data_IF_861207769379
#
_entry.id   IF_861207769379
#
_cell.length_a   1.000
_cell.length_b   1.000
_cell.length_c   1.000
_cell.angle_alpha   90.00
_cell.angle_beta   90.00
_cell.angle_gamma   90.00
#
_symmetry.space_group_name_H-M   'P 1'
#
loop_
_entity.id
_entity.type
_entity.pdbx_description
1 polymer ?
#
# COMPACT_ATOMS: atom_id res chain seq x y z
N UNK A 1 -17.06 8.63 -39.16
CA UNK A 1 -17.65 7.95 -37.97
C UNK A 1 -16.98 9.86 -37.94
N UNK A 2 -17.37 10.65 -36.75
CA UNK A 2 -16.82 11.68 -36.67
C UNK A 2 -15.96 11.24 -35.49
N UNK A 3 -14.24 11.42 -35.54
CA UNK A 3 -13.36 10.64 -34.43
C UNK A 3 -13.86 11.87 -33.12
N UNK A 4 -14.06 13.10 -33.66
CA UNK A 4 -14.06 14.48 -32.50
C UNK A 4 -15.01 14.02 -32.10
N UNK A 5 -16.48 13.67 -32.27
CA UNK A 5 -17.30 13.17 -31.13
C UNK A 5 -17.08 11.98 -30.41
N UNK A 6 -16.31 11.10 -31.04
CA UNK A 6 -15.88 10.10 -29.88
C UNK A 6 -15.08 10.62 -28.84
N UNK A 7 -13.75 11.03 -29.55
CA UNK A 7 -12.75 11.95 -28.48
C UNK A 7 -13.55 12.57 -27.41
N UNK A 8 -14.36 14.07 -27.76
CA UNK A 8 -15.35 14.74 -26.57
C UNK A 8 -16.13 13.36 -26.03
N UNK A 9 -16.89 12.38 -26.58
CA UNK A 9 -18.04 11.58 -25.70
C UNK A 9 -16.73 10.95 -24.47
N UNK A 10 -15.58 10.14 -25.22
CA UNK A 10 -14.91 9.43 -23.94
C UNK A 10 -14.12 10.56 -23.00
N UNK A 11 -13.67 11.79 -22.88
CA UNK A 11 -13.42 12.47 -22.36
C UNK A 11 -14.74 12.99 -21.18
N UNK A 12 -15.67 13.35 -21.97
CA UNK A 12 -17.07 13.66 -21.05
C UNK A 12 -17.11 12.53 -19.77
N UNK A 13 -17.24 10.97 -20.27
CA UNK A 13 -17.58 9.69 -19.91
C UNK A 13 -16.25 9.54 -18.45
N UNK A 14 -15.16 9.98 -19.37
CA UNK A 14 -13.78 10.37 -17.91
C UNK A 14 -14.00 11.21 -16.97
N UNK A 15 -14.76 12.52 -17.02
CA UNK A 15 -14.85 13.55 -16.48
C UNK A 15 -15.97 13.07 -15.34
N UNK A 16 -17.23 12.13 -15.84
CA UNK A 16 -18.38 12.47 -14.99
C UNK A 16 -18.22 11.13 -13.96
N UNK A 17 -17.62 9.94 -14.72
CA UNK A 17 -16.99 8.60 -14.08
C UNK A 17 -16.46 8.95 -12.74
N UNK A 18 -14.93 9.72 -13.14
CA UNK A 18 -14.22 10.52 -12.23
C UNK A 18 -15.20 11.27 -11.22
N UNK A 19 -16.01 12.32 -11.60
CA UNK A 19 -16.83 13.07 -10.22
C UNK A 19 -17.54 12.18 -9.70
N UNK A 20 -18.48 10.97 -9.95
CA UNK A 20 -18.76 9.97 -9.66
C UNK A 20 -18.48 9.26 -8.13
N UNK A 21 -17.37 8.68 -8.53
CA UNK A 21 -16.31 7.91 -8.39
C UNK A 21 -15.70 8.98 -6.79
N UNK A 22 -15.57 10.20 -7.26
CA UNK A 22 -15.00 10.95 -5.90
C UNK A 22 -16.10 11.35 -4.82
N UNK A 23 -17.61 11.65 -5.46
CA UNK A 23 -18.55 11.82 -4.75
C UNK A 23 -18.57 10.04 -3.73
N UNK A 24 -18.39 9.38 -4.17
CA UNK A 24 -19.07 8.15 -3.74
C UNK A 24 -17.56 7.61 -2.71
N UNK A 25 -16.53 8.47 -2.98
CA UNK A 25 -15.37 7.84 -1.99
C UNK A 25 -15.69 9.00 -1.12
N UNK A 26 -15.70 9.90 -1.35
CA UNK A 26 -16.38 10.47 -0.19
C UNK A 26 -17.20 10.68 1.28
N UNK A 27 -18.30 10.16 0.08
CA UNK A 27 -19.19 9.77 1.52
C UNK A 27 -19.70 8.47 1.66
N UNK A 28 -18.87 7.51 1.52
CA UNK A 28 -18.96 5.83 1.55
C UNK A 28 -18.12 5.59 2.26
N UNK A 29 -18.33 5.17 3.82
CA UNK A 29 -17.18 4.19 4.64
C UNK A 29 -17.92 3.14 4.77
N UNK A 30 -18.02 2.04 5.01
CA UNK A 30 -18.60 0.83 5.29
C UNK A 30 -18.37 0.57 7.02
N UNK A 31 -19.65 0.67 7.63
CA UNK A 31 -19.34 0.29 8.85
C UNK A 31 -18.88 -1.27 9.39
N UNK A 32 -17.84 -1.08 10.71
CA UNK A 32 -18.03 -0.60 11.65
C UNK A 32 -16.49 0.49 11.35
N UNK A 33 -16.01 0.62 9.87
CA UNK A 33 -14.95 1.08 9.75
C UNK A 33 -14.76 2.57 9.95
N UNK A 34 -16.21 3.02 9.75
CA UNK A 34 -16.58 4.19 9.70
C UNK A 34 -16.03 5.21 11.16
N UNK A 35 -15.61 4.39 12.07
CA UNK A 35 -15.33 4.97 13.76
C UNK A 35 -14.15 5.23 13.56
N UNK A 36 -13.12 4.59 12.71
CA UNK A 36 -11.96 5.31 12.66
C UNK A 36 -11.57 5.16 10.91
N UNK A 37 -11.54 6.02 10.57
CA UNK A 37 -11.71 6.22 9.45
C UNK A 37 -10.31 6.57 9.04
N UNK A 38 -9.35 6.99 9.49
CA UNK A 38 -7.95 7.56 9.20
C UNK A 38 -7.32 6.34 9.36
N UNK A 39 -7.35 5.33 10.22
CA UNK A 39 -6.52 3.93 9.97
C UNK A 39 -7.19 3.20 9.02
N UNK A 40 -8.39 2.88 8.64
CA UNK A 40 -8.49 1.80 7.83
C UNK A 40 -8.84 2.27 6.06
N UNK A 41 -9.09 4.08 5.99
CA UNK A 41 -8.91 4.66 4.63
C UNK A 41 -7.94 5.81 4.82
N UNK A 42 -6.74 5.96 5.18
CA UNK A 42 -5.31 6.70 5.51
C UNK A 42 -5.47 7.06 3.74
N UNK A 43 -5.43 7.15 2.68
CA UNK A 43 -5.63 7.82 1.54
C UNK A 43 -6.55 8.54 1.20
N UNK A 44 -8.01 8.23 1.90
CA UNK A 44 -9.27 8.72 1.25
C UNK A 44 -9.40 10.15 0.59
N UNK A 45 -9.10 10.78 1.38
CA UNK A 45 -9.18 12.49 1.32
C UNK A 45 -8.47 12.81 -0.04
N UNK A 46 -7.03 12.51 -0.25
CA UNK A 46 -6.61 12.98 -1.34
C UNK A 46 -6.94 12.01 -2.57
N UNK A 47 -7.34 10.63 -2.65
CA UNK A 47 -7.97 9.64 -3.62
C UNK A 47 -8.92 10.68 -4.31
N UNK A 48 -9.70 11.11 -3.19
CA UNK A 48 -10.76 12.01 -4.13
C UNK A 48 -10.21 12.73 -4.56
N UNK A 49 -9.69 13.66 -3.79
CA UNK A 49 -8.93 15.13 -4.65
C UNK A 49 -8.60 14.82 -5.67
N UNK A 50 -8.24 13.43 -6.15
CA UNK A 50 -7.39 13.59 -7.56
C UNK A 50 -8.71 12.73 -8.41
N UNK A 51 -9.67 12.16 -8.14
CA UNK A 51 -10.37 12.45 -8.97
C UNK A 51 -11.47 13.01 -9.18
N UNK A 52 -11.49 14.49 -8.33
CA UNK A 52 -12.01 15.84 -8.60
C UNK A 52 -11.30 16.16 -9.50
N UNK A 53 -9.39 16.29 -10.04
CA UNK A 53 -8.44 16.72 -10.43
C UNK A 53 -9.38 16.59 -11.71
N UNK A 54 -9.71 15.54 -12.07
CA UNK A 54 -9.86 15.38 -13.49
C UNK A 54 -11.18 16.37 -13.95
N UNK A 55 -11.39 16.92 -13.50
CA UNK A 55 -12.36 17.96 -13.73
C UNK A 55 -11.74 18.97 -14.40
N UNK A 56 -10.39 19.40 -14.52
CA UNK A 56 -9.35 19.83 -15.30
C UNK A 56 -9.32 19.53 -16.76
N UNK A 57 -9.77 18.74 -16.94
CA UNK A 57 -10.14 18.24 -18.48
C UNK A 57 -11.32 18.83 -19.38
N UNK A 58 -11.96 19.46 -18.50
CA UNK A 58 -13.15 20.65 -18.67
C UNK A 58 -13.12 21.44 -19.85
N UNK A 59 -11.97 22.36 -20.15
CA UNK A 59 -11.33 22.90 -21.36
C UNK A 59 -11.80 22.38 -22.67
N UNK A 60 -10.88 21.30 -22.42
CA UNK A 60 -11.53 20.05 -24.03
C UNK A 60 -12.26 19.85 -24.18
N UNK A 61 -13.68 19.94 -23.28
CA UNK A 61 -14.82 19.85 -23.69
C UNK A 61 -15.70 21.03 -24.62
N UNK A 62 -15.29 22.18 -24.38
CA UNK A 62 -15.67 23.65 -25.05
C UNK A 62 -14.67 23.85 -26.17
N UNK A 63 -13.11 23.37 -26.24
CA UNK A 63 -12.65 24.12 -27.03
C UNK A 63 -11.39 22.82 -28.16
N UNK A 64 -12.38 21.90 -28.11
CA UNK A 64 -11.53 20.45 -28.53
C UNK A 64 -10.62 20.76 -29.68
N UNK A 65 -11.16 21.73 -30.81
CA UNK A 65 -10.22 22.18 -31.77
C UNK A 65 -9.04 23.25 -31.08
N UNK A 66 -8.70 23.86 -30.41
CA UNK A 66 -7.68 24.53 -29.93
C UNK A 66 -6.65 23.49 -29.50
N UNK A 67 -5.29 24.01 -30.30
CA UNK A 67 -3.89 23.48 -29.94
C UNK A 67 -3.46 23.86 -28.55
N UNK A 68 -3.76 24.65 -28.03
CA UNK A 68 -3.80 25.07 -26.51
C UNK A 68 -4.53 24.00 -25.99
N UNK A 69 -5.49 23.69 -25.99
CA UNK A 69 -6.15 22.98 -25.21
C UNK A 69 -5.93 21.49 -25.24
N UNK A 70 -5.52 21.15 -26.36
CA UNK A 70 -4.84 19.71 -26.70
C UNK A 70 -3.78 19.55 -25.87
N UNK A 71 -2.72 20.70 -26.30
CA UNK A 71 -1.39 20.19 -25.60
C UNK A 71 -1.56 20.28 -24.44
N UNK A 72 -2.38 21.32 -23.29
CA UNK A 72 -2.31 21.02 -22.17
C UNK A 72 -3.36 19.10 -21.91
N UNK A 73 -4.41 18.96 -22.41
CA UNK A 73 -5.22 17.86 -22.43
C UNK A 73 -3.62 16.60 -21.75
N UNK A 74 -2.76 16.64 -23.00
CA UNK A 74 -1.69 15.99 -23.09
C UNK A 74 -0.73 15.73 -21.94
N UNK A 75 -0.29 16.82 -21.65
CA UNK A 75 0.25 17.67 -20.58
C UNK A 75 0.17 16.81 -19.17
N UNK A 76 -1.39 16.88 -18.87
CA UNK A 76 -2.19 16.82 -18.00
C UNK A 76 -2.02 15.57 -17.40
N UNK A 77 -2.22 14.29 -18.68
CA UNK A 77 -1.61 12.61 -17.95
C UNK A 77 -0.79 12.76 -17.78
N UNK A 78 0.59 12.94 -18.10
CA UNK A 78 1.70 12.21 -17.96
C UNK A 78 2.28 12.73 -16.96
N UNK A 79 1.74 13.65 -16.00
CA UNK A 79 1.94 14.73 -15.11
C UNK A 79 1.13 13.87 -13.57
N UNK A 80 -0.21 14.17 -14.11
CA UNK A 80 -1.37 14.00 -12.63
C UNK A 80 -1.07 12.04 -13.01
N UNK A 81 -0.70 11.56 -13.45
CA UNK A 81 -1.05 9.94 -13.20
C UNK A 81 0.83 9.54 -12.26
N UNK A 82 1.31 10.21 -12.28
CA UNK A 82 2.45 9.36 -11.28
C UNK A 82 2.57 10.47 -9.93
N UNK A 83 1.79 11.23 -10.37
CA UNK A 83 1.29 12.03 -9.26
C UNK A 83 0.34 11.56 -8.14
N UNK A 84 -0.56 11.14 -8.78
CA UNK A 84 -1.38 10.49 -7.83
C UNK A 84 -0.73 9.21 -7.31
N UNK A 85 0.00 8.31 -8.06
CA UNK A 85 0.12 7.26 -7.92
C UNK A 85 1.28 7.38 -6.53
N UNK A 86 2.12 8.25 -6.45
CA UNK A 86 3.12 8.50 -5.79
C UNK A 86 2.27 8.98 -4.30
N UNK A 87 0.99 10.02 -4.64
CA UNK A 87 0.58 10.30 -3.08
C UNK A 87 -0.43 9.54 -2.86
N UNK A 88 -1.37 8.50 -3.36
CA UNK A 88 -1.88 7.43 -3.14
C UNK A 88 -1.24 6.44 -2.24
N UNK A 89 0.02 5.72 -2.82
CA UNK A 89 0.39 4.56 -2.28
C UNK A 89 1.30 5.38 -1.01
N UNK A 90 2.20 6.20 -1.06
CA UNK A 90 2.72 7.30 -0.36
C UNK A 90 1.86 6.92 1.13
N UNK A 91 0.71 7.56 1.15
CA UNK A 91 -0.32 7.97 2.15
C UNK A 91 -0.78 6.45 2.87
N UNK A 92 -1.01 5.54 1.89
CA UNK A 92 -1.32 4.23 2.38
C UNK A 92 -0.65 3.45 3.03
N UNK A 93 0.70 3.35 2.06
CA UNK A 93 1.78 2.11 2.52
C UNK A 93 2.77 2.84 4.25
N UNK A 94 2.64 4.10 3.74
CA UNK A 94 4.29 4.66 4.60
C UNK A 94 3.60 5.51 5.80
N UNK A 95 3.96 5.74 6.92
CA UNK A 95 3.34 6.65 7.92
C UNK A 95 4.31 7.23 8.17
N UNK A 96 5.28 7.92 7.36
CA UNK A 96 6.10 8.93 7.69
C UNK A 96 5.54 10.53 7.65
N UNK A 97 5.17 11.16 8.99
CA UNK A 97 4.46 12.07 8.63
C UNK A 97 5.56 13.49 8.61
N UNK A 98 6.98 13.17 8.71
CA UNK A 98 7.29 14.50 8.81
C UNK A 98 8.18 14.80 7.12
N UNK A 99 8.20 13.63 6.26
CA UNK A 99 8.69 13.27 5.05
C UNK A 99 7.23 13.55 4.59
N UNK A 100 6.07 13.26 5.01
CA UNK A 100 5.33 13.97 4.31
C UNK A 100 4.68 15.04 3.55
N UNK A 101 5.14 15.94 3.95
CA UNK A 101 4.94 17.48 4.09
C UNK A 101 5.50 17.65 3.14
N UNK A 102 7.14 17.73 2.93
CA UNK A 102 7.75 18.05 2.17
C UNK A 102 7.35 17.53 0.68
N UNK A 103 7.26 16.11 0.89
CA UNK A 103 7.52 15.53 -0.63
C UNK A 103 5.96 15.71 -1.28
N UNK A 104 4.74 16.53 -0.44
CA UNK A 104 3.53 16.93 -0.79
C UNK A 104 3.24 18.06 -1.91
N UNK A 105 4.29 19.31 -0.78
CA UNK A 105 4.58 20.16 -1.34
C UNK A 105 5.71 20.27 -2.88
N UNK A 106 6.56 19.36 -3.09
CA UNK A 106 7.05 18.66 -4.13
C UNK A 106 6.61 18.62 -5.22
N UNK A 107 5.85 17.36 -5.15
CA UNK A 107 5.18 16.76 -6.15
C UNK A 107 3.63 16.68 -6.47
N UNK A 108 2.77 17.49 -5.49
CA UNK A 108 1.74 17.95 -5.80
C UNK A 108 1.32 19.47 -6.17
N UNK A 109 1.67 20.02 -4.91
CA UNK A 109 1.62 21.28 -5.08
C UNK A 109 2.77 22.17 -5.91
N UNK A 110 3.57 22.05 -6.28
CA UNK A 110 4.55 22.32 -7.33
C UNK A 110 4.35 21.84 -8.68
N UNK A 111 4.08 21.02 -9.15
CA UNK A 111 3.73 20.96 -10.50
C UNK A 111 1.86 21.67 -10.95
N UNK A 112 1.37 21.28 -9.72
CA UNK A 112 -0.21 21.79 -9.95
C UNK A 112 -0.34 23.64 -9.93
N UNK A 113 0.87 24.28 -9.36
CA UNK A 113 1.13 25.53 -9.59
C UNK A 113 1.63 25.89 -11.29
N UNK A 114 2.27 25.03 -11.51
CA UNK A 114 3.24 25.07 -13.02
C UNK A 114 2.33 24.77 -14.26
N UNK A 115 0.97 24.09 -13.98
CA UNK A 115 0.28 24.32 -15.17
C UNK A 115 -1.14 25.09 -15.24
N UNK A 116 -1.39 25.73 -14.06
CA UNK A 116 -2.17 26.89 -13.63
C UNK A 116 -1.89 27.78 -14.59
N UNK A 117 -0.72 28.03 -15.65
CA UNK A 117 -0.81 29.27 -16.65
C UNK A 117 -1.41 28.09 -18.17
N UNK A 118 -1.25 27.04 -17.78
CA UNK A 118 -1.93 26.05 -19.32
C UNK A 118 -3.05 26.30 -19.29
N UNK A 119 -4.01 25.64 -18.06
CA UNK A 119 -5.34 25.30 -17.91
C UNK A 119 -5.97 26.77 -18.39
N UNK A 120 -5.39 27.82 -17.93
CA UNK A 120 -6.07 29.38 -17.99
C UNK A 120 -6.06 29.17 -19.56
N UNK A 121 -4.64 28.91 -20.34
CA UNK A 121 -4.60 29.36 -21.74
C UNK A 121 -5.56 28.17 -22.48
N UNK A 122 -5.80 26.72 -22.16
CA UNK A 122 -6.83 25.96 -22.83
C UNK A 122 -8.50 26.61 -22.32
N UNK A 123 -8.66 26.96 -21.33
CA UNK A 123 -9.71 27.87 -20.98
C UNK A 123 -10.41 28.58 -21.89
N UNK A 124 -9.53 29.42 -22.23
CA UNK A 124 -9.76 30.42 -23.35
C UNK A 124 -9.92 29.89 -24.43
N UNK A 125 -8.88 29.03 -25.12
CA UNK A 125 -9.13 28.06 -26.52
C UNK A 125 -9.02 28.25 -27.82
N UNK A 126 -7.73 29.16 -27.48
CA UNK A 126 -6.72 29.96 -28.44
C UNK A 126 -5.73 29.06 -29.40
N UNK A 127 -4.77 29.28 -30.08
CA UNK A 127 -3.51 29.50 -30.08
C UNK A 127 -2.30 30.48 -29.87
N UNK A 128 -2.53 30.54 -28.61
CA UNK A 128 -1.42 31.34 -27.99
C UNK A 128 0.30 30.62 -28.00
N UNK A 129 0.09 29.16 -27.53
CA UNK A 129 1.38 28.65 -27.43
C UNK A 129 1.51 27.87 -28.53
N UNK A 130 1.31 28.06 -30.04
CA UNK A 130 1.84 27.40 -31.25
C UNK A 130 3.23 27.74 -31.34
N UNK A 131 3.68 29.12 -31.11
CA UNK A 131 5.30 28.95 -31.25
C UNK A 131 6.04 28.57 -29.82
N UNK A 132 5.63 28.59 -28.84
CA UNK A 132 6.16 27.36 -27.59
C UNK A 132 5.69 26.28 -27.32
N UNK A 133 5.34 25.29 -28.40
CA UNK A 133 4.87 24.24 -28.26
C UNK A 133 6.08 22.99 -27.99
N UNK A 134 7.20 23.46 -28.74
CA UNK A 134 8.17 22.44 -28.58
C UNK A 134 8.97 22.50 -26.96
N UNK A 135 8.85 24.01 -26.38
CA UNK A 135 9.47 24.24 -25.20
C UNK A 135 8.84 23.85 -24.40
N UNK A 136 6.93 24.23 -24.14
CA UNK A 136 5.81 23.59 -23.09
C UNK A 136 5.85 22.19 -23.20
N UNK A 137 5.84 21.95 -23.87
CA UNK A 137 6.19 20.08 -24.39
C UNK A 137 7.77 19.39 -23.93
N UNK A 138 8.41 19.90 -23.89
CA UNK A 138 9.72 19.27 -23.03
C UNK A 138 9.77 19.89 -21.83
N UNK A 139 9.30 20.88 -21.52
CA UNK A 139 9.30 21.52 -19.80
C UNK A 139 8.48 20.13 -19.21
N UNK A 140 7.10 20.18 -19.96
CA UNK A 140 6.20 19.03 -19.34
C UNK A 140 6.86 17.87 -19.35
N UNK A 141 7.97 17.42 -20.38
CA UNK A 141 8.16 15.75 -20.06
C UNK A 141 9.21 16.02 -18.93
N UNK A 142 10.27 17.28 -18.93
CA UNK A 142 11.27 16.98 -17.69
C UNK A 142 10.52 16.88 -16.35
N UNK A 143 9.01 17.56 -16.09
CA UNK A 143 8.53 17.58 -15.33
C UNK A 143 7.99 16.18 -14.77
N UNK A 144 7.10 15.47 -15.69
CA UNK A 144 6.98 14.03 -15.75
C UNK A 144 7.69 13.02 -15.24
N UNK A 145 8.87 13.20 -15.72
CA UNK A 145 10.21 12.58 -15.52
C UNK A 145 10.64 12.45 -14.06
N UNK A 146 10.91 13.83 -13.41
CA UNK A 146 11.08 13.93 -12.00
C UNK A 146 9.92 13.77 -10.82
N UNK A 147 8.58 13.41 -11.56
CA UNK A 147 7.55 13.36 -10.72
C UNK A 147 7.72 11.68 -10.74
N UNK A 148 8.44 11.14 -12.50
CA UNK A 148 8.01 9.78 -12.10
C UNK A 148 9.13 9.07 -11.29
N UNK A 149 10.27 9.84 -11.20
CA UNK A 149 11.59 9.01 -10.37
C UNK A 149 10.70 8.98 -9.01
N UNK A 150 9.90 9.42 -8.17
CA UNK A 150 9.77 9.61 -7.15
C UNK A 150 8.11 8.67 -6.89
N UNK A 151 7.75 8.53 -8.40
CA UNK A 151 7.04 7.01 -7.95
C UNK A 151 7.70 6.13 -8.43
N UNK A 152 8.53 5.77 -9.05
CA UNK A 152 9.44 4.61 -8.92
C UNK A 152 9.98 4.11 -7.74
N UNK A 153 10.93 5.43 -7.09
CA UNK A 153 11.35 4.90 -5.35
C UNK A 153 10.21 4.39 -4.77
N UNK A 154 9.11 5.11 -4.76
CA UNK A 154 8.09 4.76 -3.70
C UNK A 154 7.31 2.92 -4.33
N UNK A 155 7.27 2.94 -5.69
CA UNK A 155 6.77 1.45 -6.02
C UNK A 155 7.88 0.50 -5.62
N UNK A 156 9.70 0.81 -5.81
CA UNK A 156 10.29 -0.51 -5.52
C UNK A 156 10.23 -0.09 -4.08
N UNK A 157 10.26 0.81 -3.43
CA UNK A 157 10.18 0.27 -1.58
C UNK A 157 8.83 -0.57 -1.13
N UNK A 158 7.47 0.12 -1.94
CA UNK A 158 6.31 -0.55 -1.92
C UNK A 158 6.73 -2.54 -2.06
N UNK A 159 7.50 -2.55 -3.09
CA UNK A 159 7.90 -3.90 -3.99
C UNK A 159 8.73 -4.51 -2.83
N UNK A 160 10.08 -3.82 -2.31
CA UNK A 160 10.70 -5.06 -1.07
C UNK A 160 9.57 -5.30 -0.25
N UNK A 161 8.99 -4.16 0.37
CA UNK A 161 7.85 -3.96 1.45
C UNK A 161 7.60 -5.53 1.77
N UNK A 162 6.35 -6.04 -0.04
CA UNK A 162 5.98 -6.68 -0.22
C UNK A 162 6.67 -8.25 -0.05
N UNK A 163 7.75 -7.83 -0.71
CA UNK A 163 8.73 -9.34 -0.39
C UNK A 163 9.70 -9.76 0.89
N UNK A 164 9.17 -8.58 1.45
CA UNK A 164 9.76 -8.93 2.87
C UNK A 164 8.81 -9.69 3.87
N UNK A 165 7.63 -9.30 3.26
CA UNK A 165 6.26 -9.50 4.14
C UNK A 165 5.70 -11.12 3.92
N UNK A 166 6.54 -11.27 2.45
CA UNK A 166 6.31 -12.62 2.17
C UNK A 166 6.82 -13.40 2.11
N UNK A 167 8.07 -13.43 2.68
CA UNK A 167 9.23 -14.47 3.04
C UNK A 167 9.37 -14.36 4.94
N UNK A 168 8.26 -14.19 5.41
CA UNK A 168 8.26 -14.12 6.96
C UNK A 168 8.85 -13.94 7.30
N UNK A 169 9.88 -12.88 7.04
CA UNK A 169 10.92 -12.29 8.06
C UNK A 169 10.61 -11.40 9.35
N UNK A 170 9.08 -11.22 9.19
CA UNK A 170 8.91 -10.08 10.67
C UNK A 170 8.57 -11.29 11.98
N UNK A 171 9.04 -10.80 12.70
CA UNK A 171 8.51 -11.54 14.07
C UNK A 171 7.16 -10.66 14.78
N UNK A 172 7.30 -9.47 14.17
CA UNK A 172 6.16 -9.01 14.34
C UNK A 172 5.12 -8.68 13.13
N UNK A 173 3.62 -8.84 13.13
CA UNK A 173 2.57 -8.94 12.38
C UNK A 173 2.16 -7.50 12.62
N UNK A 174 2.82 -6.82 11.49
CA UNK A 174 2.38 -5.55 11.25
C UNK A 174 1.38 -6.03 10.35
N UNK A 175 0.30 -5.00 10.72
CA UNK A 175 -0.89 -4.51 9.69
C UNK A 175 -0.61 -4.04 8.49
N UNK A 176 -0.17 -5.18 7.91
CA UNK A 176 0.27 -4.57 6.36
C UNK A 176 -0.73 -5.43 5.09
N UNK A 177 -1.09 -4.87 4.88
CA UNK A 177 -2.40 -5.49 4.10
C UNK A 177 -2.00 -5.65 2.54
N UNK A 178 -1.18 -7.14 2.43
CA UNK A 178 -0.43 -7.62 1.15
C UNK A 178 -1.22 -7.65 -0.27
N UNK A 179 -2.42 -8.20 -0.07
CA UNK A 179 -3.43 -8.34 -1.07
C UNK A 179 -3.45 -7.08 -2.14
N UNK A 180 -3.89 -6.26 -1.22
CA UNK A 180 -3.95 -4.75 -1.58
C UNK A 180 -2.51 -4.03 -1.87
N UNK A 181 -1.40 -4.59 -1.63
CA UNK A 181 -0.06 -3.78 -2.33
C UNK A 181 0.15 -4.51 -3.23
N UNK A 182 -0.25 -6.02 -3.05
CA UNK A 182 0.62 -6.86 -4.26
C UNK A 182 -0.51 -6.22 -5.97
N UNK A 183 -1.62 -6.16 -5.66
CA UNK A 183 -3.48 -5.44 -6.42
C UNK A 183 -2.80 -3.73 -6.81
N UNK A 184 -1.96 -2.96 -6.43
CA UNK A 184 -1.80 -1.89 -6.55
C UNK A 184 -0.52 -1.18 -7.15
N UNK A 185 0.32 -2.01 -6.50
CA UNK A 185 1.89 -1.52 -6.91
C UNK A 185 2.12 -1.24 -8.19
N UNK A 186 2.01 -2.07 -9.37
CA UNK A 186 2.68 -1.58 -10.80
C UNK A 186 1.39 -1.01 -11.54
N UNK A 187 0.27 -0.43 -11.21
CA UNK A 187 -0.64 -0.01 -11.50
C UNK A 187 -0.33 1.59 -12.26
N UNK A 188 -0.19 2.11 -10.92
CA UNK A 188 0.77 3.39 -11.64
C UNK A 188 1.44 3.56 -12.93
N UNK A 189 2.36 3.22 -12.48
CA UNK A 189 3.65 2.68 -13.58
C UNK A 189 2.82 2.05 -15.22
N UNK A 190 1.79 1.68 -15.21
CA UNK A 190 1.36 1.23 -16.16
C UNK A 190 0.35 1.86 -16.90
N UNK A 191 0.02 3.00 -16.02
CA UNK A 191 -0.82 3.92 -16.05
C UNK A 191 0.07 4.77 -16.86
N UNK A 192 0.96 5.54 -16.33
CA UNK A 192 1.92 6.36 -16.84
C UNK A 192 2.34 6.39 -18.21
N UNK A 193 2.73 4.66 -18.41
CA UNK A 193 3.21 4.21 -19.56
C UNK A 193 2.11 4.40 -20.96
N UNK A 194 0.68 4.01 -20.41
CA UNK A 194 -0.06 4.19 -21.65
C UNK A 194 -0.46 5.56 -21.84
N UNK A 195 -0.36 6.68 -21.00
CA UNK A 195 -0.57 7.97 -21.08
C UNK A 195 1.09 8.67 -21.55
N UNK A 196 2.22 8.76 -21.80
CA UNK A 196 3.17 9.11 -22.37
C UNK A 196 3.17 8.09 -24.08
N UNK A 197 2.16 6.88 -24.08
CA UNK A 197 2.10 6.68 -25.77
C UNK A 197 1.05 7.35 -25.80
N UNK A 198 0.03 7.93 -25.53
CA UNK A 198 -0.93 9.53 -25.58
C UNK A 198 0.12 10.54 -26.29
N UNK A 199 1.05 10.83 -25.48
CA UNK A 199 1.79 12.15 -25.31
C UNK A 199 2.77 12.12 -26.39
N UNK A 200 3.00 10.87 -27.13
CA UNK A 200 4.19 11.16 -28.15
C UNK A 200 2.72 10.87 -29.69
N UNK A 201 2.00 9.56 -29.85
CA UNK A 201 1.53 9.57 -30.58
C UNK A 201 0.53 10.55 -31.28
N UNK A 202 0.29 11.83 -30.66
CA UNK A 202 -0.36 13.33 -31.06
C UNK A 202 -1.56 12.66 -31.76
N UNK A 203 -2.31 11.88 -30.91
CA UNK A 203 -3.85 11.22 -32.00
C UNK A 203 -4.86 11.48 -31.27
N UNK A 204 -5.85 12.44 -31.43
CA UNK A 204 -7.19 12.27 -30.63
C UNK A 204 -8.03 10.76 -30.43
N UNK A 205 -8.10 9.87 -31.40
CA UNK A 205 -8.62 8.57 -31.32
C UNK A 205 -7.58 7.84 -30.04
N UNK A 206 -6.58 7.65 -29.94
CA UNK A 206 -5.40 7.54 -28.57
C UNK A 206 -5.71 7.51 -27.45
N UNK A 207 -6.41 9.27 -27.49
CA UNK A 207 -6.60 9.75 -26.28
C UNK A 207 -7.68 9.28 -25.78
N UNK A 208 -8.85 8.88 -26.84
CA UNK A 208 -9.59 8.70 -26.64
C UNK A 208 -10.25 7.34 -25.57
N UNK A 209 -8.79 6.55 -26.24
CA UNK A 209 -8.94 4.96 -26.00
C UNK A 209 -8.46 5.14 -24.38
N UNK A 210 -7.61 5.72 -24.14
CA UNK A 210 -7.01 6.26 -22.46
C UNK A 210 -7.70 6.45 -21.69
N UNK A 211 -9.10 7.28 -22.11
CA UNK A 211 -10.19 8.06 -21.52
C UNK A 211 -10.92 6.93 -20.76
N UNK A 212 -11.46 5.92 -21.64
CA UNK A 212 -12.06 4.95 -21.41
C UNK A 212 -11.80 3.91 -20.84
N UNK A 213 -10.07 3.82 -20.71
CA UNK A 213 -9.68 2.56 -20.03
C UNK A 213 -9.59 3.30 -18.72
N UNK A 214 -9.04 4.50 -18.21
CA UNK A 214 -9.01 5.30 -17.02
C UNK A 214 -10.16 5.47 -16.28
N UNK A 215 -11.49 5.46 -17.29
CA UNK A 215 -12.90 5.24 -16.75
C UNK A 215 -13.20 3.46 -16.04
N UNK A 216 -12.47 3.01 -16.66
CA UNK A 216 -13.15 1.71 -16.24
C UNK A 216 -12.05 1.19 -14.78
N UNK A 217 -10.49 1.87 -15.01
CA UNK A 217 -9.86 1.31 -14.19
C UNK A 217 -10.36 2.36 -12.82
N UNK A 218 -10.98 3.53 -12.89
CA UNK A 218 -11.34 4.37 -12.19
C UNK A 218 -12.47 3.73 -11.04
N UNK A 219 -13.41 3.37 -11.67
CA UNK A 219 -14.23 2.19 -10.81
C UNK A 219 -14.17 1.38 -10.48
N UNK A 220 -13.48 0.27 -11.04
CA UNK A 220 -12.70 -1.01 -10.64
C UNK A 220 -11.52 -0.37 -9.42
N UNK A 221 -10.97 0.37 -9.38
CA UNK A 221 -10.32 1.40 -8.31
C UNK A 221 -11.22 1.30 -7.20
N UNK A 222 -12.49 2.14 -7.75
CA UNK A 222 -13.51 2.50 -5.91
C UNK A 222 -14.10 1.40 -5.50
N UNK A 223 -14.76 0.29 -6.46
CA UNK A 223 -14.94 -0.93 -5.74
C UNK A 223 -14.10 -1.60 -4.98
N UNK A 224 -13.13 -1.85 -5.76
CA UNK A 224 -11.97 -2.25 -5.13
C UNK A 224 -11.23 -1.88 -3.20
N UNK A 225 -11.17 -0.66 -3.61
CA UNK A 225 -10.70 0.51 -2.36
C UNK A 225 -12.51 0.93 -1.36
N UNK A 226 -13.10 0.14 -1.61
CA UNK A 226 -14.70 0.60 -0.93
C UNK A 226 -14.66 0.06 0.70
N UNK A 227 -13.94 -1.24 0.49
CA UNK A 227 -14.25 -1.98 1.63
C UNK A 227 -12.31 -1.79 1.90
N UNK A 228 -12.35 -1.69 3.08
CA UNK A 228 -10.86 -2.10 4.15
C UNK A 228 -9.93 -2.85 4.00
N UNK A 229 -8.57 -2.46 3.44
CA UNK A 229 -8.14 -4.01 3.27
C UNK A 229 -7.38 -4.52 4.23
N UNK A 230 -7.22 -3.47 5.36
CA UNK A 230 -6.05 -3.69 6.79
C UNK A 230 -6.64 -5.46 7.35
N UNK A 231 -5.44 -6.16 7.72
CA UNK A 231 -5.53 -7.38 8.38
C UNK A 231 -6.76 -7.29 9.43
N UNK A 232 -6.36 -6.42 10.20
CA UNK A 232 -7.82 -5.94 11.49
C UNK A 232 -9.06 -5.91 11.14
N UNK A 233 -9.61 -5.95 9.58
CA UNK A 233 -10.88 -5.95 9.09
C UNK A 233 -11.01 -7.89 9.47
N UNK A 234 -10.48 -8.58 9.51
CA UNK A 234 -10.79 -9.72 9.58
C UNK A 234 -11.22 -10.62 11.11
N UNK A 235 -10.60 -9.53 12.02
CA UNK A 235 -10.29 -9.80 13.61
C UNK A 235 -12.04 -9.28 13.96
N UNK A 236 -12.26 -7.85 13.38
CA UNK A 236 -13.62 -7.36 13.41
C UNK A 236 -14.68 -7.97 13.37
N UNK A 237 -14.67 -8.97 11.85
CA UNK A 237 -15.66 -9.40 11.05
C UNK A 237 -15.59 -10.92 11.49
N UNK A 238 -14.71 -11.28 12.43
CA UNK A 238 -14.88 -13.21 12.67
C UNK A 238 -15.31 -12.54 14.26
N UNK A 239 -15.25 -11.05 15.06
CA UNK A 239 -15.89 -10.94 16.43
C UNK A 239 -17.16 -10.74 16.18
N UNK A 240 -17.74 -9.74 14.99
CA UNK A 240 -19.41 -9.95 14.91
C UNK A 240 -19.74 -10.75 14.27
N UNK A 241 -19.63 -11.66 13.59
CA UNK A 241 -19.33 -13.06 13.56
C UNK A 241 -19.54 -14.12 14.40
N UNK A 242 -19.05 -14.24 15.46
CA UNK A 242 -19.06 -14.99 16.64
C UNK A 242 -20.33 -14.30 17.19
N UNK A 243 -20.49 -12.70 17.63
CA UNK A 243 -21.32 -11.93 18.36
C UNK A 243 -22.57 -12.54 17.98
N UNK A 244 -23.10 -12.53 16.35
CA UNK A 244 -24.42 -13.11 16.17
C UNK A 244 -24.32 -14.51 15.91
N UNK A 245 -23.22 -15.23 15.86
CA UNK A 245 -23.62 -16.83 16.28
C UNK A 245 -23.81 -17.09 17.61
N UNK A 246 -23.26 -16.36 18.50
CA UNK A 246 -23.76 -16.59 19.85
C UNK A 246 -24.93 -16.18 20.25
N UNK A 247 -25.65 -15.16 19.25
CA UNK A 247 -27.16 -15.01 19.82
C UNK A 247 -27.99 -16.04 18.66
N UNK A 248 -27.24 -17.07 17.76
CA UNK A 248 -28.19 -18.25 17.58
C UNK A 248 -26.94 -18.96 17.38
N UNK A 249 -27.11 -20.50 18.71
CA UNK A 249 -26.60 -20.90 18.73
C UNK A 249 -25.30 -22.10 17.97
N UNK A 250 -24.25 -22.01 18.18
CA UNK A 250 -23.47 -23.75 17.74
C UNK A 250 -22.12 -22.77 17.46
N UNK A 251 -20.95 -23.62 17.65
CA UNK A 251 -19.85 -24.09 17.19
C UNK A 251 -19.40 -24.50 16.08
N UNK A 252 -18.17 -24.22 15.47
CA UNK A 252 -17.35 -24.61 14.85
C UNK A 252 -16.23 -23.48 14.89
N UNK A 253 -14.89 -24.01 15.52
CA UNK A 253 -13.41 -23.43 15.21
C UNK A 253 -12.90 -24.35 13.70
N UNK A 254 -12.30 -23.21 13.13
CA UNK A 254 -10.76 -23.91 12.52
C UNK A 254 -10.27 -22.40 11.69
N UNK A 255 -9.00 -22.54 12.08
CA UNK A 255 -7.64 -22.04 11.24
C UNK A 255 -7.44 -22.63 10.67
N UNK A 256 -7.08 -21.99 8.90
CA UNK A 256 -6.12 -22.44 8.55
C UNK A 256 -5.23 -21.95 7.62
N UNK A 257 -3.81 -22.15 8.40
CA UNK A 257 -2.75 -21.60 7.35
C UNK A 257 -2.56 -21.59 6.12
N UNK A 258 -2.45 -20.55 5.07
CA UNK A 258 -1.24 -20.90 4.26
C UNK A 258 0.09 -20.40 4.46
N UNK A 259 0.73 -21.53 4.07
CA UNK A 259 2.17 -21.68 3.71
C UNK A 259 2.44 -22.48 3.21
N UNK A 260 2.43 -22.60 2.09
CA UNK A 260 2.67 -24.01 0.94
C UNK A 260 3.81 -23.53 0.07
N UNK A 261 4.95 -23.80 0.55
CA UNK A 261 6.29 -23.69 -0.52
C UNK A 261 6.99 -24.94 -0.28
N UNK A 262 6.79 -25.90 -0.87
CA UNK A 262 7.58 -27.59 -0.68
C UNK A 262 9.20 -27.06 -1.34
N UNK A 263 10.03 -27.29 -0.04
CA UNK A 263 11.10 -27.48 -0.89
C UNK A 263 11.57 -29.24 -0.30
N UNK A 264 11.58 -29.80 -1.16
CA UNK A 264 12.13 -31.33 -1.22
C UNK A 264 13.88 -31.54 -0.32
N UNK A 265 14.11 -30.74 0.48
CA UNK A 265 15.78 -31.01 1.13
C UNK A 265 15.69 -31.93 2.46
N UNK A 266 16.02 -32.95 2.11
CA UNK A 266 16.42 -33.87 3.12
C UNK A 266 17.35 -33.74 3.90
N UNK A 267 17.00 -32.83 5.43
CA UNK A 267 18.15 -32.90 6.65
C UNK A 267 18.54 -34.03 7.21
N UNK A 268 19.77 -34.01 7.31
CA UNK A 268 20.28 -35.19 8.62
C UNK A 268 19.67 -34.80 10.17
N UNK A 269 19.47 -35.57 10.95
CA UNK A 269 19.36 -35.72 12.41
C UNK A 269 20.00 -34.32 13.03
N UNK A 270 21.67 -35.08 12.89
CA UNK A 270 22.94 -34.12 13.12
C UNK A 270 22.51 -32.74 12.79
N UNK A 271 22.88 -32.36 11.78
CA UNK A 271 22.28 -31.02 11.29
C UNK A 271 21.05 -30.13 11.59
N UNK A 272 19.67 -31.04 11.74
CA UNK A 272 18.65 -30.05 12.54
C UNK A 272 19.29 -30.37 13.88
N UNK A 273 20.11 -30.94 14.37
CA UNK A 273 20.56 -30.45 15.99
C UNK A 273 21.28 -29.68 16.60
N UNK A 274 22.39 -29.26 15.79
CA UNK A 274 23.24 -28.58 15.40
C UNK A 274 22.67 -27.05 14.95
N UNK A 275 22.03 -27.02 14.34
CA UNK A 275 21.13 -25.44 13.88
C UNK A 275 20.51 -24.98 15.02
N UNK A 276 19.46 -26.18 15.62
CA UNK A 276 18.76 -25.70 17.01
C UNK A 276 19.49 -25.73 18.03
N UNK A 277 20.74 -26.07 17.91
CA UNK A 277 21.57 -25.51 19.37
C UNK A 277 22.31 -24.20 19.06
N UNK A 278 22.56 -23.81 17.89
CA UNK A 278 23.08 -22.43 17.04
C UNK A 278 21.40 -21.25 17.12
N UNK A 279 20.47 -21.89 17.30
CA UNK A 279 19.03 -21.19 17.31
C UNK A 279 18.87 -20.67 18.54
N UNK A 280 19.05 -21.71 19.49
CA UNK A 280 18.71 -21.17 20.84
C UNK A 280 19.63 -20.44 21.75
N UNK A 281 21.14 -20.68 21.36
CA UNK A 281 22.45 -19.81 21.77
C UNK A 281 22.49 -18.54 21.35
N UNK A 282 21.89 -18.07 19.77
CA UNK A 282 21.76 -17.29 19.48
C UNK A 282 20.50 -16.13 20.58
N UNK A 283 19.41 -17.17 20.12
CA UNK A 283 18.43 -16.36 20.04
C UNK A 283 18.39 -15.94 21.98
N UNK A 284 17.84 -17.09 22.33
CA UNK A 284 18.02 -17.23 24.25
C UNK A 284 19.14 -16.71 24.59
N UNK A 285 20.37 -17.03 24.38
CA UNK A 285 21.67 -16.80 24.94
C UNK A 285 21.98 -15.15 24.98
N UNK A 286 22.03 -14.45 23.75
CA UNK A 286 22.00 -12.85 23.49
C UNK A 286 20.89 -11.94 23.74
N UNK A 287 19.39 -13.06 23.87
CA UNK A 287 18.15 -12.22 23.97
C UNK A 287 17.80 -11.76 23.05
N UNK A 288 18.11 -12.43 21.99
CA UNK A 288 17.54 -11.63 20.24
C UNK A 288 16.45 -11.06 20.52
N UNK A 289 15.08 -11.81 21.29
CA UNK A 289 13.74 -11.92 21.13
C UNK A 289 13.75 -10.82 21.89
N UNK A 290 14.52 -10.12 22.65
CA UNK A 290 14.04 -8.89 23.29
C UNK A 290 14.05 -7.54 22.09
N UNK A 291 14.48 -7.20 20.45
CA UNK A 291 14.51 -6.31 19.88
C UNK A 291 13.16 -6.60 18.80
N UNK A 292 12.40 -5.98 19.25
CA UNK A 292 10.90 -5.87 18.50
C UNK A 292 11.38 -5.97 17.06
N UNK A 293 12.20 -5.40 16.45
CA UNK A 293 12.82 -5.24 15.20
C UNK A 293 13.62 -6.58 14.33
N UNK A 294 13.64 -7.82 15.56
CA UNK A 294 14.15 -9.03 15.14
C UNK A 294 13.53 -10.01 14.43
N UNK A 295 14.91 -10.51 12.70
CA UNK A 295 14.02 -10.81 11.99
C UNK A 295 14.58 -12.20 11.65
N UNK A 296 14.00 -13.31 11.13
CA UNK A 296 14.85 -14.43 10.89
C UNK A 296 15.71 -14.11 9.85
N UNK A 297 15.87 -13.60 8.93
CA UNK A 297 17.58 -13.00 8.02
C UNK A 297 18.17 -12.74 9.43
N UNK A 298 17.85 -11.78 10.56
CA UNK A 298 18.95 -11.23 11.10
C UNK A 298 19.56 -12.74 11.82
N UNK A 299 18.59 -13.96 12.20
CA UNK A 299 19.03 -15.15 12.90
C UNK A 299 19.72 -15.65 12.09
N UNK A 300 19.48 -16.08 10.74
CA UNK A 300 20.36 -16.46 9.48
C UNK A 300 21.52 -15.97 9.44
N UNK A 301 21.73 -14.67 9.58
CA UNK A 301 23.23 -13.97 9.60
C UNK A 301 24.39 -14.22 10.56
N UNK A 302 22.97 -14.47 11.81
CA UNK A 302 24.02 -14.30 13.14
C UNK A 302 24.57 -15.65 13.31
N UNK A 303 23.99 -16.53 12.57
CA UNK A 303 24.38 -18.33 12.92
C UNK A 303 25.31 -18.45 11.65
N UNK A 304 25.38 -18.00 10.65
CA UNK A 304 25.76 -18.87 9.67
C UNK A 304 25.13 -19.60 8.46
N UNK A 305 23.71 -19.32 8.84
CA UNK A 305 22.97 -20.22 7.46
C UNK A 305 22.26 -19.40 7.13
N UNK A 306 21.34 -19.96 6.27
CA UNK A 306 20.49 -19.75 4.87
C UNK A 306 18.71 -20.20 5.42
N UNK A 307 17.93 -19.50 4.99
CA UNK A 307 16.58 -18.83 5.58
C UNK A 307 16.04 -20.64 5.07
N UNK A 308 15.87 -21.38 4.34
CA UNK A 308 15.28 -22.61 3.87
C UNK A 308 15.44 -23.37 5.28
N UNK A 309 16.87 -23.19 5.20
CA UNK A 309 17.66 -24.30 6.76
C UNK A 309 16.44 -23.95 8.10
N UNK A 310 16.40 -22.85 8.02
CA UNK A 310 15.87 -22.35 9.40
C UNK A 310 14.12 -22.37 9.35
N UNK A 311 13.73 -22.45 8.28
CA UNK A 311 12.46 -23.05 8.13
C UNK A 311 12.08 -24.29 8.49
N UNK A 312 13.00 -25.20 7.62
CA UNK A 312 12.40 -26.46 8.45
C UNK A 312 13.11 -27.14 10.05
N UNK A 313 14.36 -26.46 10.14
CA UNK A 313 14.33 -26.43 11.86
C UNK A 313 13.21 -26.58 12.62
N UNK A 314 12.30 -24.90 12.07
CA UNK A 314 11.68 -24.02 13.16
C UNK A 314 9.97 -25.11 13.13
N UNK A 315 9.90 -25.69 11.97
CA UNK A 315 8.65 -26.60 11.72
C UNK A 315 8.57 -27.94 12.06
N UNK A 316 10.40 -28.16 12.39
CA UNK A 316 10.43 -29.68 13.28
C UNK A 316 10.48 -29.66 15.08
N UNK A 317 11.02 -28.56 15.13
CA UNK A 317 11.65 -28.42 16.51
C UNK A 317 10.86 -27.47 17.54
N UNK A 318 10.15 -26.48 16.54
CA UNK A 318 9.88 -25.16 17.43
C UNK A 318 8.36 -24.66 17.23
N UNK A 319 7.88 -25.50 15.98
CA UNK A 319 6.54 -24.70 15.17
C UNK A 319 6.82 -24.13 14.55
N UNK A 320 6.81 -22.98 14.28
CA UNK A 320 7.35 -21.62 13.85
C UNK A 320 8.41 -20.88 14.67
N UNK A 321 8.49 -19.87 13.60
CA UNK A 321 10.06 -19.18 13.94
C UNK A 321 9.14 -17.62 15.29
N UNK A 322 8.05 -17.49 14.35
CA UNK A 322 6.71 -16.60 15.02
C UNK A 322 6.31 -17.16 16.32
N UNK A 323 6.10 -18.52 16.56
CA UNK A 323 5.66 -18.89 18.21
C UNK A 323 6.63 -19.06 19.21
N UNK A 324 7.55 -19.59 18.09
CA UNK A 324 8.98 -19.90 19.01
C UNK A 324 9.57 -18.27 20.03
N UNK A 325 9.53 -17.27 19.25
CA UNK A 325 10.08 -15.83 19.80
C UNK A 325 8.99 -15.55 20.48
N UNK A 326 7.74 -15.27 19.69
CA UNK A 326 6.68 -14.82 20.91
C UNK A 326 6.48 -15.50 22.43
N UNK A 327 6.61 -16.90 22.53
CA UNK A 327 6.79 -17.82 23.56
C UNK A 327 7.92 -17.00 24.26
N UNK A 328 8.96 -16.74 23.96
CA UNK A 328 10.19 -16.34 24.95
C UNK A 328 9.89 -15.31 25.50
N UNK A 329 9.03 -13.97 24.70
CA UNK A 329 8.69 -12.93 24.94
C UNK A 329 7.59 -12.48 25.98
N UNK A 330 6.43 -13.33 25.51
CA UNK A 330 5.40 -13.52 27.03
C UNK A 330 6.21 -13.97 28.21
N UNK A 331 6.66 -14.98 27.97
CA UNK A 331 7.49 -15.77 29.05
C UNK A 331 8.74 -14.65 30.10
N UNK A 332 9.48 -13.50 29.21
CA UNK A 332 9.87 -12.82 29.42
C UNK A 332 9.24 -11.57 30.77
N UNK A 333 8.43 -11.83 29.69
CA UNK A 333 6.93 -10.56 30.03
C UNK A 333 6.40 -10.99 31.46
N UNK A 334 6.47 -11.85 31.84
CA UNK A 334 5.55 -12.68 33.23
C UNK A 334 6.44 -11.98 34.32
N UNK A 335 7.75 -12.79 34.00
CA UNK A 335 9.13 -12.64 34.79
C UNK A 335 9.37 -10.90 35.07
N UNK A 336 9.30 -10.08 33.86
CA UNK A 336 9.38 -9.15 34.27
C UNK A 336 8.60 -8.07 34.66
N UNK A 337 7.02 -8.87 34.59
CA UNK A 337 5.93 -7.87 35.56
C UNK A 337 5.95 -8.56 37.19
N UNK A 338 6.87 -9.81 37.59
CA UNK A 338 6.93 -10.10 39.00
C UNK A 338 7.90 -9.37 39.49
N UNK A 339 8.87 -8.89 38.62
CA UNK A 339 9.80 -7.97 39.24
C UNK A 339 9.65 -6.31 38.94
N UNK A 340 8.54 -6.18 38.48
CA UNK A 340 8.36 -4.83 38.60
C UNK A 340 6.66 -4.82 38.25
N UNK A 341 5.97 -4.72 39.73
CA UNK A 341 4.39 -4.95 40.01
C UNK A 341 3.94 -3.79 39.92
N UNK A 342 4.18 -2.32 39.35
CA UNK A 342 3.94 -0.95 39.27
C UNK A 342 4.06 -1.09 37.75
N UNK A 343 4.41 -1.77 37.13
CA UNK A 343 5.05 -1.69 35.43
C UNK A 343 3.50 -1.59 34.45
N UNK A 344 3.55 -0.55 33.57
CA UNK A 344 2.02 -0.61 32.97
C UNK A 344 2.34 -1.47 31.59
N UNK A 345 0.97 -1.79 30.66
CA UNK A 345 1.50 -2.90 29.60
C UNK A 345 2.27 -2.27 29.09
N UNK A 346 2.31 -0.93 28.72
CA UNK A 346 3.43 -0.07 27.45
C UNK A 346 4.82 -0.39 27.92
N UNK A 347 5.37 -0.40 29.10
CA UNK A 347 6.41 -0.36 29.38
C UNK A 347 7.08 -1.93 29.66
N UNK A 348 6.13 -2.89 29.89
CA UNK A 348 5.96 -4.92 29.59
C UNK A 348 5.87 -4.91 28.40
N UNK A 349 5.48 -4.21 27.66
CA UNK A 349 5.26 -4.63 26.01
C UNK A 349 6.82 -4.39 25.55
N UNK A 350 7.26 -3.08 25.09
CA UNK A 350 8.56 -2.33 25.37
C UNK A 350 9.50 -3.05 25.81
N UNK A 351 9.46 -3.60 26.76
CA UNK A 351 10.89 -4.21 27.79
C UNK A 351 11.00 -5.92 27.10
N UNK A 352 9.60 -6.43 26.64
CA UNK A 352 9.29 -7.42 26.32
C UNK A 352 9.54 -7.75 24.88
N UNK A 353 10.32 -6.75 24.07
CA UNK A 353 10.43 -6.56 22.73
C UNK A 353 9.30 -6.63 21.77
N UNK A 354 8.11 -6.46 22.33
CA UNK A 354 6.93 -5.58 21.46
C UNK A 354 7.25 -4.48 20.50
N UNK A 355 6.23 -4.49 19.45
CA UNK A 355 6.47 -2.90 18.86
C UNK A 355 5.16 -2.11 19.01
N UNK A 356 3.92 -2.77 20.09
CA UNK A 356 2.93 -2.04 20.07
C UNK A 356 2.34 -3.29 21.53
N UNK A 357 1.29 -2.24 22.48
CA UNK A 357 0.52 -3.01 23.58
C UNK A 357 -0.08 -3.42 23.09
N UNK A 358 -0.68 -3.74 21.77
CA UNK A 358 -1.37 -4.53 21.45
C UNK A 358 -1.40 -6.02 20.93
N UNK A 359 0.18 -5.94 20.03
CA UNK A 359 0.81 -7.37 19.81
C UNK A 359 0.60 -7.92 20.74
N UNK A 360 1.73 -7.45 22.41
CA UNK A 360 1.62 -7.82 23.37
C UNK A 360 0.44 -8.33 24.19
N UNK A 361 -0.93 -7.69 24.37
CA UNK A 361 -2.41 -8.45 24.88
C UNK A 361 -2.71 -9.72 24.18
N UNK A 362 -2.67 -9.55 22.70
CA UNK A 362 -2.99 -10.31 21.99
C UNK A 362 -2.31 -11.77 21.99
N UNK A 363 -0.62 -11.44 22.06
CA UNK A 363 0.20 -12.79 22.10
C UNK A 363 -0.05 -13.00 23.60
N UNK A 364 -0.56 -12.79 24.79
CA UNK A 364 -0.88 -12.91 26.01
C UNK A 364 -1.95 -13.95 25.73
N UNK A 365 -2.86 -13.31 25.46
CA UNK A 365 -4.16 -14.13 25.09
C UNK A 365 -4.08 -15.50 24.68
N UNK A 366 -3.45 -15.52 23.61
CA UNK A 366 -3.10 -16.58 22.95
C UNK A 366 -1.93 -17.48 23.55
N UNK A 367 -1.40 -17.54 24.12
CA UNK A 367 -0.38 -17.84 25.45
C UNK A 367 -1.32 -18.65 26.26
N UNK A 368 -1.94 -18.04 27.22
CA UNK A 368 -3.05 -18.49 28.12
C UNK A 368 -3.95 -19.53 27.65
N UNK A 369 -4.50 -19.51 26.30
CA UNK A 369 -5.58 -20.33 25.43
C UNK A 369 -4.65 -21.58 25.11
N UNK A 370 -3.23 -21.60 25.41
CA UNK A 370 -2.52 -22.71 24.25
C UNK A 370 -2.74 -22.64 23.15
N UNK A 371 -3.19 -21.57 22.38
CA UNK A 371 -3.47 -21.47 20.75
C UNK A 371 -1.76 -20.85 20.38
N UNK A 372 -1.13 -20.51 20.86
CA UNK A 372 0.39 -20.26 20.24
C UNK A 372 1.31 -21.40 19.35
#
# INVERSE_FOLDING_TARGET
MNWSLYSYSATLIAIVTSVIVAIVRWFHLCHPYDQNPDYFYPSRRFVTGYFFAVLLLTPYLFHWDSPDTWLFTRCFYIIYIPSFGAVALQNYFFIDIRRRIIHYCAIGLIPSILFLPLFILACIGDNYLEDYYTLVSVTAVIVSLLVLTDLTFITTNLFKRIKDFLYGEYSNEDDFPIHFAKGVVFLPLSLWTLSFIVFIADNETVLACLNIILSVVSVGILIFILHPHRTECHSIENTMAKTINNSQGSQSEKLEDIDNIQSNVEMTETMLNQIEKQIRKAVEGQRLFLDSRFKREDLARCIGTNRTYLSIVFRKRFSSFYSYINTLRIEYSIHYQEEHPEANNLEIAIASGFGSVRSYLRIKMLFESREL
#
